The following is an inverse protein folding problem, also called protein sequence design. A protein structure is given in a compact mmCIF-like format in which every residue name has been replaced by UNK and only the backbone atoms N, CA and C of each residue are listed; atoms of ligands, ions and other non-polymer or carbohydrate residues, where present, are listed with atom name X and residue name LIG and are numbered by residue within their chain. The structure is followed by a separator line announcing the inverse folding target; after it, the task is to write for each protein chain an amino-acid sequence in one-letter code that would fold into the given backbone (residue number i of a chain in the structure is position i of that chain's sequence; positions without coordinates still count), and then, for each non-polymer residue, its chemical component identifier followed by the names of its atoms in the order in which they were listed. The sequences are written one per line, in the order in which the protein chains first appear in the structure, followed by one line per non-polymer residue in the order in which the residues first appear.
data_IF_577368413201
#
_entry.id   IF_577368413201
#
_cell.length_a   1.000
_cell.length_b   1.000
_cell.length_c   1.000
_cell.angle_alpha   90.00
_cell.angle_beta   90.00
_cell.angle_gamma   90.00
#
_symmetry.space_group_name_H-M   'P 1'
#
loop_
_entity.id
_entity.type
_entity.pdbx_description
1 polymer ?
#
# COMPACT_ATOMS: atom_id res chain seq x y z
N UNK A 1 2.61 -88.85 -9.89
CA UNK A 1 2.13 -87.21 -10.63
C UNK A 1 2.52 -85.98 -10.13
N UNK A 2 3.34 -85.32 -10.70
CA UNK A 2 3.44 -84.00 -10.00
C UNK A 2 3.14 -82.97 -10.88
N UNK A 3 3.22 -81.83 -10.17
CA UNK A 3 3.34 -80.36 -10.18
C UNK A 3 1.87 -79.79 -10.90
N UNK A 4 2.02 -78.57 -10.51
CA UNK A 4 1.87 -77.48 -9.72
C UNK A 4 1.25 -76.41 -10.03
N UNK A 5 1.68 -75.13 -9.24
CA UNK A 5 1.18 -73.65 -9.09
C UNK A 5 0.68 -73.24 -10.30
N UNK A 6 -0.25 -72.12 -10.47
CA UNK A 6 -0.60 -70.95 -10.94
C UNK A 6 -1.56 -70.32 -9.80
N UNK A 7 -1.92 -69.06 -9.22
CA UNK A 7 -1.41 -68.08 -9.59
C UNK A 7 -0.97 -67.42 -8.00
N UNK A 8 0.02 -66.21 -8.37
CA UNK A 8 0.06 -65.46 -6.80
C UNK A 8 1.14 -64.19 -7.94
N UNK A 9 0.43 -63.76 -9.20
CA UNK A 9 1.69 -62.28 -9.68
C UNK A 9 0.44 -60.81 -9.41
N UNK A 10 0.50 -60.30 -8.51
CA UNK A 10 0.15 -58.61 -8.94
C UNK A 10 1.23 -58.28 -7.50
N UNK A 11 1.23 -58.92 -6.72
CA UNK A 11 1.68 -57.80 -5.19
C UNK A 11 3.04 -57.75 -5.63
N UNK A 12 4.06 -58.27 -6.12
CA UNK A 12 5.19 -57.76 -5.81
C UNK A 12 5.73 -56.55 -6.63
N UNK A 13 5.26 -56.10 -7.54
CA UNK A 13 5.60 -55.25 -8.42
C UNK A 13 5.78 -53.69 -8.13
N UNK A 14 5.35 -53.16 -7.04
CA UNK A 14 4.83 -52.31 -6.74
C UNK A 14 6.02 -51.65 -5.63
N UNK A 15 6.87 -51.96 -5.17
CA UNK A 15 7.90 -52.18 -3.75
C UNK A 15 9.07 -51.22 -4.36
N UNK A 16 9.55 -52.61 -5.79
CA UNK A 16 10.48 -52.13 -6.51
C UNK A 16 11.10 -50.40 -6.98
N UNK A 17 9.79 -50.01 -8.02
CA UNK A 17 9.87 -48.94 -8.02
C UNK A 17 10.54 -47.62 -7.34
N UNK A 18 10.32 -47.64 -6.12
CA UNK A 18 10.16 -46.91 -5.17
C UNK A 18 11.57 -46.40 -4.60
N UNK A 19 12.31 -47.44 -4.42
CA UNK A 19 13.59 -46.89 -3.99
C UNK A 19 14.81 -46.94 -4.89
N UNK A 20 14.89 -46.64 -6.18
CA UNK A 20 15.39 -46.64 -6.83
C UNK A 20 15.43 -45.32 -6.84
N UNK A 21 14.33 -44.36 -6.92
CA UNK A 21 14.02 -42.89 -7.51
C UNK A 21 14.81 -42.01 -6.30
N UNK A 22 15.40 -42.97 -4.74
CA UNK A 22 16.02 -41.76 -3.86
C UNK A 22 17.65 -42.10 -4.09
N UNK A 23 18.32 -42.69 -5.63
CA UNK A 23 19.50 -43.40 -5.15
C UNK A 23 20.25 -42.33 -6.81
N UNK A 24 21.54 -41.70 -6.49
CA UNK A 24 22.25 -40.93 -6.82
C UNK A 24 22.14 -39.74 -7.73
N UNK A 25 22.81 -38.72 -6.63
CA UNK A 25 22.88 -37.22 -7.61
C UNK A 25 23.49 -36.34 -6.11
N UNK A 26 24.30 -36.96 -5.32
CA UNK A 26 25.22 -35.75 -4.48
C UNK A 26 26.40 -34.99 -5.41
N UNK A 27 25.79 -33.69 -6.26
CA UNK A 27 26.93 -32.99 -6.88
C UNK A 27 27.55 -32.35 -6.36
N UNK A 28 29.02 -32.67 -6.24
CA UNK A 28 30.21 -31.56 -5.71
C UNK A 28 30.67 -30.79 -6.53
N UNK A 29 29.39 -30.27 -6.85
CA UNK A 29 30.01 -28.59 -7.65
C UNK A 29 30.94 -27.75 -7.01
N UNK A 30 31.89 -27.75 -7.51
CA UNK A 30 32.80 -26.87 -6.56
C UNK A 30 32.09 -25.41 -6.06
N UNK A 31 32.38 -24.86 -4.92
CA UNK A 31 31.28 -23.51 -4.59
C UNK A 31 31.78 -22.27 -5.22
N UNK A 32 30.54 -21.53 -6.17
CA UNK A 32 31.28 -20.77 -6.96
C UNK A 32 32.06 -19.50 -6.25
N UNK A 33 33.08 -18.56 -6.61
CA UNK A 33 33.71 -18.20 -6.22
C UNK A 33 32.93 -16.68 -5.90
N UNK A 34 33.17 -16.25 -4.70
CA UNK A 34 32.71 -15.11 -4.23
C UNK A 34 32.67 -13.85 -5.14
N UNK A 35 31.75 -13.13 -5.24
CA UNK A 35 31.73 -12.04 -6.23
C UNK A 35 32.82 -10.85 -5.70
N UNK A 36 34.10 -10.48 -6.51
CA UNK A 36 34.75 -9.31 -6.07
C UNK A 36 33.81 -8.31 -4.96
N UNK A 37 34.79 -8.37 -4.35
CA UNK A 37 34.12 -6.81 -3.41
C UNK A 37 33.90 -5.80 -4.11
N UNK A 38 32.53 -4.94 -4.46
CA UNK A 38 31.92 -4.03 -4.74
C UNK A 38 32.89 -2.81 -3.76
N UNK A 39 33.55 -2.02 -4.37
CA UNK A 39 34.28 -1.09 -3.44
C UNK A 39 32.71 -0.16 -3.02
N UNK A 40 32.84 -0.20 -1.50
CA UNK A 40 31.94 0.78 -0.66
C UNK A 40 32.61 2.64 -1.85
N UNK A 41 30.99 3.06 -2.35
CA UNK A 41 30.74 3.90 -2.39
C UNK A 41 30.71 5.08 -1.39
N UNK A 42 31.40 6.12 -1.50
CA UNK A 42 31.38 7.25 -0.41
C UNK A 42 29.93 7.39 -0.06
N UNK A 43 29.36 7.60 0.91
CA UNK A 43 28.28 7.56 1.63
C UNK A 43 28.29 9.25 1.14
N UNK A 44 27.26 9.49 0.21
CA UNK A 44 26.98 11.17 0.32
C UNK A 44 26.68 11.83 1.69
N UNK A 45 26.96 13.27 2.08
CA UNK A 45 26.61 13.60 3.05
C UNK A 45 25.10 13.56 3.07
N UNK A 46 25.04 13.59 4.29
CA UNK A 46 23.25 13.43 4.68
C UNK A 46 23.06 14.76 4.11
N UNK A 47 21.85 15.51 3.27
CA UNK A 47 21.21 15.99 2.99
C UNK A 47 21.24 17.21 3.83
N UNK A 48 21.08 18.04 4.23
CA UNK A 48 19.83 19.05 5.36
C UNK A 48 18.94 18.90 5.62
N UNK A 49 17.68 18.92 6.07
CA UNK A 49 16.47 18.53 6.13
C UNK A 49 15.82 19.55 5.68
N UNK A 50 15.15 19.38 4.56
CA UNK A 50 14.41 20.44 3.88
C UNK A 50 13.36 21.81 5.29
N UNK A 51 13.41 22.50 4.62
CA UNK A 51 12.47 23.37 5.77
C UNK A 51 10.80 22.84 5.53
N UNK A 52 9.86 22.46 6.56
CA UNK A 52 8.71 22.34 6.63
C UNK A 52 7.91 22.81 5.63
N UNK A 53 6.51 22.34 4.58
CA UNK A 53 6.20 22.89 3.40
C UNK A 53 4.75 24.10 4.33
N UNK A 54 4.85 24.92 3.74
CA UNK A 54 3.83 25.79 4.54
C UNK A 54 2.58 25.22 4.63
N UNK A 55 1.27 24.78 5.53
CA UNK A 55 0.14 24.86 5.95
C UNK A 55 -0.56 25.04 4.41
N UNK A 56 -1.35 23.91 3.53
CA UNK A 56 -2.05 23.79 2.78
C UNK A 56 -3.16 22.89 2.75
N UNK A 57 -4.54 23.12 3.20
CA UNK A 57 -5.70 21.91 3.10
C UNK A 57 -6.58 22.22 1.95
N UNK A 58 -5.87 22.96 0.29
CA UNK A 58 -6.49 22.89 -0.49
C UNK A 58 -5.24 22.81 -1.77
N UNK A 59 -5.72 21.87 -2.71
CA UNK A 59 -4.59 21.17 -3.40
C UNK A 59 -5.73 21.13 -4.86
N UNK A 60 -4.70 21.95 -6.20
CA UNK A 60 -5.39 22.24 -7.08
C UNK A 60 -4.22 21.15 -8.11
N UNK A 61 -4.94 20.44 -8.77
CA UNK A 61 -4.45 18.91 -9.51
C UNK A 61 -5.20 18.67 -10.43
N UNK A 62 -4.83 19.01 -12.03
CA UNK A 62 -5.23 18.59 -13.07
C UNK A 62 -6.79 19.31 -13.86
N UNK A 63 -7.03 20.92 -12.73
CA UNK A 63 -8.02 21.13 -12.66
C UNK A 63 -9.13 21.27 -12.02
N UNK A 64 -8.93 20.37 -11.38
CA UNK A 64 -9.81 19.94 -9.61
C UNK A 64 -9.20 20.28 -8.56
N UNK A 65 -10.26 21.06 -7.58
CA UNK A 65 -10.06 21.70 -6.84
C UNK A 65 -10.60 20.97 -5.49
N UNK A 66 -9.32 20.38 -5.11
CA UNK A 66 -9.87 19.24 -3.76
C UNK A 66 -9.23 20.31 -2.26
N UNK A 67 -10.68 20.23 -1.28
CA UNK A 67 -10.50 20.82 -0.22
C UNK A 67 -10.24 19.54 1.03
N UNK A 68 -9.28 19.86 1.90
CA UNK A 68 -10.01 19.07 3.30
C UNK A 68 -10.10 19.91 4.43
N UNK A 69 -11.33 19.12 5.05
CA UNK A 69 -12.00 19.70 6.12
C UNK A 69 -11.39 18.81 7.67
N UNK A 70 -11.90 19.17 8.45
CA UNK A 70 -11.13 18.43 10.04
C UNK A 70 -10.03 18.99 10.04
N UNK A 71 -10.18 18.55 11.43
CA UNK A 71 -8.63 18.58 12.09
C UNK A 71 -7.85 17.43 12.82
N UNK A 72 -6.77 17.76 13.03
CA UNK A 72 -6.06 16.37 13.22
C UNK A 72 -5.62 16.37 14.60
N UNK A 73 -6.24 16.32 15.40
CA UNK A 73 -6.02 16.04 17.26
C UNK A 73 -5.21 15.07 17.38
N UNK A 74 -3.80 15.27 18.64
CA UNK A 74 -3.11 14.24 18.66
C UNK A 74 -3.91 13.57 19.76
N UNK A 75 -3.62 12.18 20.10
CA UNK A 75 -4.35 11.53 21.25
C UNK A 75 -5.81 10.84 20.71
N UNK A 76 -5.88 10.98 19.65
CA UNK A 76 -7.60 10.32 19.14
C UNK A 76 -7.50 10.17 17.87
N UNK A 77 -8.95 9.36 17.28
CA UNK A 77 -8.97 9.27 16.15
C UNK A 77 -9.62 10.52 15.74
N UNK A 78 -9.77 11.50 14.46
CA UNK A 78 -9.96 12.57 13.67
C UNK A 78 -10.53 12.00 12.11
N UNK A 79 -11.72 12.51 12.35
CA UNK A 79 -12.36 12.71 10.77
C UNK A 79 -11.81 13.80 9.81
N UNK A 80 -11.12 13.38 8.81
CA UNK A 80 -10.68 13.83 7.35
C UNK A 80 -11.70 13.85 6.22
N UNK A 81 -12.42 15.19 6.00
CA UNK A 81 -13.38 14.85 4.58
C UNK A 81 -12.49 15.49 3.50
N UNK A 82 -12.49 14.99 2.15
CA UNK A 82 -12.43 15.37 1.35
C UNK A 82 -13.37 16.19 0.37
N UNK A 83 -13.70 17.13 0.14
CA UNK A 83 -13.83 17.57 -0.70
C UNK A 83 -13.19 17.92 -2.66
N UNK A 84 -14.18 17.49 -3.23
CA UNK A 84 -13.30 17.37 -4.51
C UNK A 84 -14.65 18.09 -5.79
N UNK A 85 -13.93 19.27 -5.91
CA UNK A 85 -14.53 19.77 -7.04
C UNK A 85 -14.20 19.89 -8.34
N UNK A 86 -14.82 20.36 -9.59
CA UNK A 86 -14.01 20.99 -11.33
C UNK A 86 -15.03 21.82 -12.02
N UNK A 87 -14.08 22.78 -11.76
CA UNK A 87 -14.03 24.00 -12.77
C UNK A 87 -15.50 24.46 -12.15
N UNK A 88 -15.64 24.49 -10.48
CA UNK A 88 -16.71 25.31 -9.42
C UNK A 88 -17.84 24.12 -9.43
N UNK A 89 -18.07 22.86 -10.10
CA UNK A 89 -19.08 22.28 -9.93
C UNK A 89 -18.63 21.14 -8.77
N UNK A 90 -19.40 20.46 -8.40
CA UNK A 90 -18.73 19.31 -7.35
C UNK A 90 -19.05 17.93 -8.43
N UNK A 91 -18.02 17.22 -8.05
CA UNK A 91 -17.69 16.01 -8.58
C UNK A 91 -18.48 15.08 -8.26
N UNK A 92 -19.53 14.42 -8.82
CA UNK A 92 -20.73 13.32 -8.40
C UNK A 92 -20.46 12.29 -8.64
N UNK A 93 -19.34 11.62 -9.46
CA UNK A 93 -19.23 10.33 -10.11
C UNK A 93 -17.90 9.96 -9.90
N UNK A 94 -17.13 10.01 -8.82
CA UNK A 94 -16.20 9.52 -8.67
C UNK A 94 -15.96 7.35 -8.87
N UNK A 95 -15.36 7.86 -9.56
CA UNK A 95 -14.97 5.72 -9.69
C UNK A 95 -14.43 5.08 -8.51
N UNK A 96 -14.36 3.76 -8.19
CA UNK A 96 -13.50 2.99 -6.89
C UNK A 96 -12.07 3.16 -7.49
N UNK A 97 -11.51 3.13 -6.39
CA UNK A 97 -9.67 2.88 -6.21
C UNK A 97 -9.39 2.61 -5.19
N UNK A 98 -8.41 1.84 -5.24
CA UNK A 98 -7.90 1.21 -3.84
C UNK A 98 -8.55 0.70 -3.29
N UNK A 99 -9.85 0.04 -3.05
CA UNK A 99 -11.17 0.00 -2.29
C UNK A 99 -12.30 0.68 -1.43
N UNK A 100 -11.70 2.09 -1.68
CA UNK A 100 -12.65 3.09 -1.92
C UNK A 100 -13.16 3.67 -2.69
N UNK A 101 -13.18 5.33 -3.03
CA UNK A 101 -13.52 5.84 -3.88
C UNK A 101 -12.50 7.48 -3.59
N UNK A 102 -11.76 6.83 -2.84
CA UNK A 102 -10.36 7.89 -2.61
C UNK A 102 -9.43 6.73 -1.29
N UNK A 103 -8.34 7.13 -1.46
CA UNK A 103 -7.34 6.50 -0.84
C UNK A 103 -6.46 7.64 -0.21
N UNK A 104 -6.31 7.64 0.92
CA UNK A 104 -5.61 8.61 2.14
C UNK A 104 -4.43 8.15 2.48
N UNK A 105 -3.22 8.20 2.20
CA UNK A 105 -2.14 8.24 2.98
C UNK A 105 -1.95 9.27 3.64
N UNK A 106 -1.19 9.11 5.19
CA UNK A 106 -1.07 10.34 5.84
C UNK A 106 0.11 10.21 6.54
N UNK A 107 1.22 11.07 5.96
CA UNK A 107 2.85 11.21 6.54
C UNK A 107 2.77 12.08 7.62
N UNK A 108 3.69 11.60 8.32
CA UNK A 108 4.29 12.71 9.45
C UNK A 108 6.02 13.15 8.81
N UNK A 109 6.11 14.34 9.33
CA UNK A 109 7.31 14.66 8.66
C UNK A 109 8.43 14.37 9.47
N UNK A 110 8.36 14.79 11.13
CA UNK A 110 9.84 14.55 11.61
C UNK A 110 10.14 13.60 11.91
N UNK A 111 9.55 12.04 11.34
CA UNK A 111 9.93 11.16 11.19
C UNK A 111 9.46 9.88 10.51
N UNK A 112 9.09 10.61 9.61
CA UNK A 112 8.52 10.02 8.33
C UNK A 112 7.63 8.55 8.92
N UNK A 113 6.64 8.68 9.90
CA UNK A 113 6.05 7.61 10.50
C UNK A 113 4.53 8.10 9.67
N UNK A 114 4.00 6.71 8.78
CA UNK A 114 2.66 6.23 8.58
C UNK A 114 1.85 6.26 9.52
N UNK A 115 0.59 6.84 9.54
CA UNK A 115 -0.09 7.26 10.26
C UNK A 115 -1.56 6.27 9.38
N UNK A 116 -2.34 5.14 9.93
CA UNK A 116 -3.47 4.24 9.59
C UNK A 116 -4.55 5.19 9.42
N UNK A 117 -4.34 5.14 7.76
CA UNK A 117 -6.12 5.81 7.71
C UNK A 117 -6.95 4.43 7.20
N UNK A 118 -8.45 4.42 7.65
CA UNK A 118 -9.40 3.96 7.05
C UNK A 118 -10.51 5.14 6.34
N UNK A 119 -10.37 4.81 5.28
CA UNK A 119 -11.82 4.80 4.60
C UNK A 119 -13.28 4.80 4.88
N UNK A 120 -14.14 5.92 4.94
CA UNK A 120 -15.30 5.87 5.11
C UNK A 120 -16.46 5.01 4.86
N UNK A 121 -17.43 4.33 4.66
CA UNK A 121 -18.34 3.71 4.18
C UNK A 121 -17.34 1.78 3.82
N UNK A 122 -18.90 1.43 2.91
CA UNK A 122 -18.03 -0.05 2.98
C UNK A 122 -17.13 -0.05 1.45
N UNK A 123 -16.34 -1.25 1.37
CA UNK A 123 -15.90 -1.01 -0.20
C UNK A 123 -17.10 -0.83 -1.68
N UNK A 124 -16.66 -0.35 -2.36
CA UNK A 124 -17.57 -0.18 -3.39
C UNK A 124 -17.21 -1.14 -3.96
N UNK A 125 -18.38 -1.41 -5.48
CA UNK A 125 -18.51 -2.26 -6.51
C UNK A 125 -17.89 -1.39 -7.83
N UNK A 126 -17.23 -2.07 -8.97
CA UNK A 126 -16.76 -1.35 -10.10
C UNK A 126 -17.08 -0.32 -10.37
N UNK A 127 -18.68 -0.71 -10.56
CA UNK A 127 -19.83 0.28 -11.36
C UNK A 127 -20.26 1.74 -10.53
N UNK A 128 -19.95 1.67 -9.00
CA UNK A 128 -20.51 2.37 -8.24
C UNK A 128 -19.67 4.02 -8.19
N UNK A 129 -20.80 5.07 -7.84
CA UNK A 129 -20.12 6.43 -8.21
C UNK A 129 -20.10 7.14 -6.33
N UNK A 130 -19.56 8.41 -6.53
CA UNK A 130 -19.78 8.25 -5.12
C UNK A 130 -19.41 10.00 -5.88
N UNK A 131 -19.53 10.94 -4.07
CA UNK A 131 -18.51 12.18 -4.48
C UNK A 131 -19.77 13.00 -4.01
N UNK A 132 -19.77 14.67 -3.78
CA UNK A 132 -18.08 15.17 -3.77
C UNK A 132 -17.24 14.49 -2.48
N UNK A 133 -17.97 14.79 -1.64
CA UNK A 133 -17.51 14.51 -0.12
C UNK A 133 -17.02 12.78 -0.18
N UNK A 134 -15.08 12.96 0.90
CA UNK A 134 -14.70 11.44 0.90
C UNK A 134 -14.36 11.94 2.46
N UNK A 135 -14.91 10.24 3.35
CA UNK A 135 -14.28 10.67 4.34
C UNK A 135 -13.57 9.67 4.52
N UNK A 136 -12.48 10.17 6.10
CA UNK A 136 -11.60 9.40 6.21
C UNK A 136 -11.13 9.58 7.75
N UNK A 137 -10.92 8.25 8.74
CA UNK A 137 -10.54 8.47 10.21
C UNK A 137 -9.05 7.97 10.00
N UNK A 138 -8.18 8.86 10.58
CA UNK A 138 -6.93 8.67 11.25
C UNK A 138 -6.92 9.30 12.58
N UNK A 139 -5.76 8.10 13.08
CA UNK A 139 -5.51 8.64 14.61
C UNK A 139 -3.85 9.78 14.56
N UNK A 140 -3.91 10.70 14.75
CA UNK A 140 -2.71 11.58 15.30
C UNK A 140 -2.13 11.16 16.60
N UNK A 141 -0.73 10.24 16.82
CA UNK A 141 0.03 10.04 18.21
C UNK A 141 0.81 11.70 18.65
N UNK A 142 1.12 12.12 17.59
CA UNK A 142 1.77 13.50 18.28
C UNK A 142 1.29 14.84 17.41
N UNK A 143 1.89 15.77 18.32
CA UNK A 143 1.40 17.38 17.60
C UNK A 143 2.64 16.87 16.14
N UNK A 144 2.09 17.82 15.00
CA UNK A 144 3.48 17.96 14.10
C UNK A 144 2.82 18.73 13.00
N UNK A 145 4.00 18.17 11.82
CA UNK A 145 3.14 18.67 10.57
C UNK A 145 3.12 17.50 9.48
N UNK A 146 2.10 16.96 8.99
CA UNK A 146 1.61 16.07 8.12
C UNK A 146 1.31 16.21 6.88
N UNK A 147 1.64 15.38 6.03
CA UNK A 147 1.89 15.34 4.56
C UNK A 147 0.90 14.52 3.82
N UNK A 148 -0.54 14.66 3.57
CA UNK A 148 -1.34 14.00 3.15
C UNK A 148 -1.38 14.08 1.36
N UNK A 149 -1.60 12.55 1.12
CA UNK A 149 -1.89 12.43 -0.31
C UNK A 149 -2.94 11.48 -0.37
N UNK A 150 -3.92 12.63 -1.03
CA UNK A 150 -5.19 11.73 -1.79
C UNK A 150 -4.97 11.17 -3.25
N UNK A 151 -5.65 10.22 -3.29
CA UNK A 151 -5.51 9.73 -4.25
C UNK A 151 -6.97 9.70 -4.81
N UNK A 152 -7.13 9.95 -6.01
CA UNK A 152 -8.90 9.59 -6.43
C UNK A 152 -8.83 9.10 -8.33
N UNK A 153 -9.86 8.78 -7.97
CA UNK A 153 -10.47 8.30 -9.89
C UNK A 153 -11.34 9.13 -10.35
N UNK A 154 -11.74 9.65 -11.58
CA UNK A 154 -12.76 10.37 -11.99
C UNK A 154 -12.61 10.84 -13.44
N UNK A 155 -13.80 9.61 -14.19
CA UNK A 155 -13.26 9.78 -15.83
C UNK A 155 -12.24 9.19 -16.47
N UNK A 156 -12.03 8.14 -15.78
CA UNK A 156 -11.15 6.84 -15.74
C UNK A 156 -9.54 7.08 -15.56
N UNK A 157 -8.85 7.93 -15.07
CA UNK A 157 -7.25 8.57 -14.80
C UNK A 157 -7.18 8.75 -13.15
N UNK A 158 -6.74 8.48 -12.37
CA UNK A 158 -6.03 8.70 -10.86
C UNK A 158 -5.38 10.32 -11.31
N UNK A 159 -5.68 10.49 -10.06
CA UNK A 159 -5.30 12.08 -9.63
C UNK A 159 -4.94 11.95 -8.19
N UNK A 160 -3.78 12.38 -7.99
CA UNK A 160 -3.21 12.77 -6.23
C UNK A 160 -2.91 14.32 -5.90
N UNK A 161 -4.08 14.55 -4.91
CA UNK A 161 -3.81 15.57 -4.48
C UNK A 161 -2.97 15.60 -3.19
N UNK A 162 -2.26 16.61 -2.98
CA UNK A 162 -1.43 17.04 -1.57
C UNK A 162 -1.86 17.57 -1.27
N UNK A 163 -1.33 17.77 0.20
CA UNK A 163 -1.78 18.63 1.37
C UNK A 163 -0.50 18.94 2.31
N UNK A 164 -0.24 19.90 3.42
CA UNK A 164 -0.10 19.99 4.43
C UNK A 164 -0.55 20.75 5.55
N UNK A 165 -0.70 19.91 6.50
CA UNK A 165 -1.78 20.36 8.11
C UNK A 165 -0.74 20.15 9.00
N UNK A 166 -1.13 21.04 9.97
CA UNK A 166 -1.19 20.73 11.33
C UNK A 166 -1.18 19.70 12.35
N UNK A 167 -1.05 19.05 12.74
CA UNK A 167 -2.06 18.94 14.41
C UNK A 167 -1.45 19.68 15.19
N UNK A 168 -2.27 19.72 16.42
CA UNK A 168 -2.19 20.69 17.83
C UNK A 168 -3.34 20.25 18.16
N UNK A 169 -2.83 20.38 19.67
CA UNK A 169 -4.21 20.32 20.55
C UNK A 169 -5.37 21.35 20.44
N UNK A 170 -6.05 21.14 20.75
CA UNK A 170 -7.45 22.05 20.71
C UNK A 170 -7.09 22.67 22.52
N UNK A 171 -6.24 23.75 22.38
CA UNK A 171 -6.75 24.52 23.51
C UNK A 171 -7.86 25.19 24.51
#
# INVERSE_FOLDING_TARGET
MGTGTRLAGTVVAVTAVFAVAWGVGASTAPRPAPPPAVPSAPTPPAAAPAPAPPESRVALVDGYRVRLDGELVPGGPSQVFATITRDGAAVTDLEPHLGGFGHLVVLRLEDLALLPVRSGGPAPAPTDRSGPGLAFTTGSTAPGTYRLYLEFRHAGAVRTATFAVSAREVS
#
